data_IF_557646899087
#
_entry.id   IF_557646899087
#
_cell.length_a   1.000
_cell.length_b   1.000
_cell.length_c   1.000
_cell.angle_alpha   90.00
_cell.angle_beta   90.00
_cell.angle_gamma   90.00
#
_symmetry.space_group_name_H-M   'P 1'
#
loop_
_entity.id
_entity.type
_entity.pdbx_description
1 polymer ?
#
# COMPACT_ATOMS: atom_id res chain seq x y z
N UNK A 1 -27.92 -24.99 28.01
CA UNK A 1 -27.69 -23.43 27.80
C UNK A 1 -27.03 -23.24 26.13
N UNK A 2 -27.62 -22.73 25.23
CA UNK A 2 -26.71 -22.48 23.97
C UNK A 2 -25.78 -21.29 24.22
N UNK A 3 -24.91 -21.77 23.64
CA UNK A 3 -23.71 -20.51 23.51
C UNK A 3 -23.92 -19.09 22.54
N UNK A 4 -24.29 -17.94 23.48
CA UNK A 4 -24.12 -16.90 22.92
C UNK A 4 -23.20 -15.91 22.00
N UNK A 5 -22.48 -16.65 20.86
CA UNK A 5 -21.93 -15.67 19.99
C UNK A 5 -22.15 -14.15 19.86
N UNK A 6 -21.13 -13.76 20.36
CA UNK A 6 -21.20 -12.33 20.18
C UNK A 6 -19.90 -11.66 19.21
N UNK A 7 -20.42 -11.05 17.91
CA UNK A 7 -19.55 -10.71 17.03
C UNK A 7 -18.99 -9.00 17.43
N UNK A 8 -18.04 -8.70 18.21
CA UNK A 8 -17.76 -7.50 18.27
C UNK A 8 -17.18 -7.11 16.90
N UNK A 9 -16.06 -7.67 16.32
CA UNK A 9 -15.62 -7.13 14.85
C UNK A 9 -16.24 -6.29 14.08
N UNK A 10 -17.80 -6.98 13.51
CA UNK A 10 -18.25 -6.23 12.68
C UNK A 10 -18.92 -4.88 13.10
N UNK A 11 -19.08 -4.21 14.09
CA UNK A 11 -19.57 -3.15 14.54
C UNK A 11 -18.29 -2.35 14.16
N UNK A 12 -17.23 -3.00 14.59
CA UNK A 12 -15.69 -1.80 14.59
C UNK A 12 -15.47 -1.38 13.18
N UNK A 13 -15.62 -2.75 12.10
CA UNK A 13 -15.45 -2.85 10.99
C UNK A 13 -16.40 -1.81 10.26
N UNK A 14 -17.26 -1.93 10.76
CA UNK A 14 -18.50 -0.92 9.61
C UNK A 14 -18.35 0.37 10.20
N UNK A 15 -17.83 1.14 11.43
CA UNK A 15 -17.82 2.61 11.88
C UNK A 15 -16.06 2.77 10.64
N UNK A 16 -15.32 1.45 10.77
CA UNK A 16 -14.40 2.11 9.91
C UNK A 16 -14.48 2.54 8.52
N UNK A 17 -15.58 1.44 7.83
CA UNK A 17 -15.85 1.61 6.19
C UNK A 17 -16.85 2.66 6.35
N UNK A 18 -17.47 3.47 7.32
CA UNK A 18 -17.83 5.15 7.34
C UNK A 18 -16.84 5.56 6.93
N UNK A 19 -16.29 5.77 8.23
CA UNK A 19 -14.99 7.15 8.08
C UNK A 19 -13.92 6.59 6.75
N UNK A 20 -13.42 5.54 5.98
CA UNK A 20 -13.03 5.36 5.48
C UNK A 20 -13.61 6.25 3.81
N UNK A 21 -15.04 5.50 3.81
CA UNK A 21 -16.10 6.18 2.74
C UNK A 21 -16.38 7.60 2.66
N UNK A 22 -15.52 8.70 3.71
CA UNK A 22 -15.53 9.63 3.87
C UNK A 22 -14.21 10.22 3.38
N UNK A 23 -13.55 9.75 3.55
CA UNK A 23 -11.80 9.67 3.33
C UNK A 23 -11.76 9.81 2.13
N UNK A 24 -12.60 8.83 1.10
CA UNK A 24 -12.33 8.49 -0.19
C UNK A 24 -13.00 9.52 -0.83
N UNK A 25 -14.38 9.98 -0.21
CA UNK A 25 -15.04 11.09 -0.99
C UNK A 25 -14.66 12.74 -0.51
N UNK A 26 -13.45 12.83 0.55
CA UNK A 26 -12.81 13.97 0.41
C UNK A 26 -11.77 14.08 -0.49
N UNK A 27 -10.75 12.55 -0.73
CA UNK A 27 -9.27 12.55 -1.48
C UNK A 27 -10.00 12.68 -2.92
N UNK A 28 -11.11 11.96 -3.65
CA UNK A 28 -11.82 12.09 -4.62
C UNK A 28 -12.00 13.52 -5.17
N UNK A 29 -12.84 14.42 -4.02
CA UNK A 29 -13.11 15.87 -4.51
C UNK A 29 -11.54 16.27 -4.62
N UNK A 30 -10.68 15.95 -4.37
CA UNK A 30 -9.55 16.78 -4.52
C UNK A 30 -8.51 16.51 -6.02
N UNK A 31 -9.42 14.82 -6.76
CA UNK A 31 -8.88 14.58 -7.51
C UNK A 31 -7.58 13.89 -7.57
N UNK A 32 -7.26 13.27 -5.60
CA UNK A 32 -5.93 12.73 -5.62
C UNK A 32 -6.23 11.04 -5.76
N UNK A 33 -5.26 10.50 -6.48
CA UNK A 33 -4.99 9.38 -6.66
C UNK A 33 -4.14 8.86 -5.35
N UNK A 34 -5.19 7.84 -4.44
CA UNK A 34 -5.08 7.32 -3.61
C UNK A 34 -4.24 5.75 -3.22
N UNK A 35 -3.26 5.09 -3.31
CA UNK A 35 -2.90 4.10 -2.87
C UNK A 35 -2.31 3.23 -1.65
N UNK A 36 -2.08 2.23 -1.19
CA UNK A 36 -2.75 1.85 0.58
C UNK A 36 -1.60 0.67 -0.05
N UNK A 37 -0.15 0.76 0.98
CA UNK A 37 0.81 0.00 0.68
C UNK A 37 0.97 -1.29 1.69
N UNK A 38 0.85 -2.33 1.57
CA UNK A 38 0.92 -3.19 2.79
C UNK A 38 1.77 -3.86 2.33
N UNK A 39 2.33 -4.73 2.92
CA UNK A 39 3.55 -5.87 3.04
C UNK A 39 3.94 -6.22 4.19
N UNK A 40 4.59 -7.34 4.15
CA UNK A 40 5.51 -7.56 5.51
C UNK A 40 6.41 -6.72 5.85
N UNK A 41 7.41 -6.66 7.17
CA UNK A 41 8.12 -6.46 7.73
C UNK A 41 9.28 -5.87 6.59
N UNK A 42 10.01 -5.26 5.98
CA UNK A 42 11.47 -5.34 4.89
C UNK A 42 10.96 -5.86 3.47
N UNK A 43 10.02 -5.80 3.34
CA UNK A 43 9.58 -6.27 1.83
C UNK A 43 9.86 -5.00 0.86
N UNK A 44 10.18 -3.56 1.45
CA UNK A 44 10.63 -2.54 0.44
C UNK A 44 9.53 -1.81 0.36
N UNK A 45 8.42 -1.18 1.44
CA UNK A 45 7.53 -0.55 0.89
C UNK A 45 8.22 0.94 0.64
N UNK A 46 8.81 1.37 1.46
CA UNK A 46 9.81 2.68 1.57
C UNK A 46 10.40 2.47 0.27
N UNK A 47 11.44 1.58 0.03
CA UNK A 47 12.37 1.31 -0.91
C UNK A 47 11.29 1.59 -2.11
N UNK A 48 10.20 1.10 -2.67
CA UNK A 48 9.03 1.65 -3.86
C UNK A 48 8.79 3.27 -4.04
N UNK A 49 7.84 3.94 -2.88
CA UNK A 49 8.09 5.27 -2.57
C UNK A 49 8.93 6.21 -2.93
N UNK A 50 10.20 5.53 -1.97
CA UNK A 50 11.48 6.59 -2.78
C UNK A 50 11.69 6.32 -3.76
N UNK A 51 11.68 5.40 -4.86
CA UNK A 51 11.89 5.20 -6.38
C UNK A 51 11.24 5.63 -6.70
N UNK A 52 9.87 5.53 -6.49
CA UNK A 52 8.90 6.26 -7.66
C UNK A 52 8.81 7.83 -7.11
N UNK A 53 8.83 8.30 -6.06
CA UNK A 53 9.19 9.78 -5.72
C UNK A 53 10.20 10.38 -6.60
N UNK A 54 11.61 9.62 -6.79
CA UNK A 54 12.69 10.11 -7.18
C UNK A 54 12.27 10.41 -8.96
N UNK A 55 11.11 9.37 -9.43
CA UNK A 55 10.87 9.78 -10.90
C UNK A 55 10.10 10.47 -11.42
N UNK A 56 8.83 10.84 -10.35
CA UNK A 56 7.48 11.26 -10.58
C UNK A 56 7.19 12.22 -10.25
N UNK A 57 8.09 12.71 -9.04
CA UNK A 57 8.03 14.32 -8.26
C UNK A 57 8.23 15.19 -9.23
N UNK A 58 8.90 15.35 -9.94
CA UNK A 58 9.30 16.75 -11.03
C UNK A 58 8.05 17.17 -11.96
N UNK A 59 7.12 15.96 -11.70
CA UNK A 59 5.75 15.76 -12.99
C UNK A 59 4.40 15.50 -11.69
N UNK A 60 4.88 15.31 -10.69
CA UNK A 60 3.50 15.22 -10.33
C UNK A 60 3.69 15.17 -8.54
N UNK A 61 2.61 15.79 -7.89
CA UNK A 61 2.44 16.45 -6.85
C UNK A 61 2.03 14.90 -5.59
N UNK A 62 3.63 14.69 -5.17
CA UNK A 62 3.36 13.52 -4.25
C UNK A 62 3.21 13.84 -2.97
N UNK A 63 2.51 12.82 -2.15
CA UNK A 63 2.84 12.87 -0.40
C UNK A 63 2.57 11.60 0.13
N UNK A 64 2.48 11.51 1.28
CA UNK A 64 2.94 10.53 2.00
C UNK A 64 2.34 10.45 3.57
N UNK A 65 1.57 9.28 3.90
CA UNK A 65 1.12 8.81 5.12
C UNK A 65 2.23 7.78 5.28
N UNK A 66 2.69 7.89 6.59
CA UNK A 66 3.32 6.61 7.10
C UNK A 66 3.27 6.25 8.05
N UNK A 67 2.62 4.95 8.13
CA UNK A 67 2.39 4.37 9.57
C UNK A 67 3.57 3.44 10.01
N UNK A 68 3.70 3.91 11.57
CA UNK A 68 5.01 3.03 11.91
C UNK A 68 4.59 2.47 13.46
N UNK A 69 4.74 1.78 14.12
CA UNK A 69 4.62 1.24 15.65
C UNK A 69 5.87 2.35 16.15
N UNK A 70 6.81 2.96 16.29
CA UNK A 70 7.65 3.93 17.34
C UNK A 70 8.59 4.55 16.02
N UNK A 71 9.31 4.50 14.70
CA UNK A 71 10.41 4.79 14.53
C UNK A 71 9.82 6.02 13.30
N UNK A 72 10.60 7.37 13.01
CA UNK A 72 10.53 8.03 12.04
C UNK A 72 11.42 8.51 10.94
N UNK A 73 12.07 6.63 10.69
CA UNK A 73 13.45 6.86 9.99
C UNK A 73 12.94 7.07 8.30
N UNK A 74 11.78 6.16 8.11
CA UNK A 74 11.08 6.54 6.70
C UNK A 74 10.54 7.52 6.74
N UNK A 75 9.87 8.21 6.96
CA UNK A 75 9.23 9.24 7.12
C UNK A 75 10.72 10.46 6.94
N UNK A 76 11.22 10.24 7.36
CA UNK A 76 12.60 11.07 7.62
C UNK A 76 13.35 10.89 6.21
N UNK A 77 13.54 9.89 5.45
CA UNK A 77 14.08 9.71 4.19
C UNK A 77 12.80 10.22 2.82
N UNK A 78 11.89 10.05 3.09
CA UNK A 78 10.80 10.54 2.25
C UNK A 78 10.96 12.35 2.18
N UNK A 79 10.89 12.97 3.60
CA UNK A 79 10.95 14.46 3.73
C UNK A 79 12.21 15.21 3.31
N UNK A 80 13.65 14.29 3.45
CA UNK A 80 14.73 14.52 2.64
C UNK A 80 14.72 15.18 1.19
N UNK A 81 13.87 14.25 0.46
CA UNK A 81 13.40 14.83 -0.92
C UNK A 81 12.22 15.92 -1.05
N UNK A 82 11.97 16.68 -0.30
CA UNK A 82 10.86 17.81 -0.23
C UNK A 82 9.68 17.19 -0.06
N UNK A 83 9.22 16.38 0.11
CA UNK A 83 7.93 15.65 -0.17
C UNK A 83 7.18 16.12 1.28
N UNK A 84 5.54 16.43 0.74
CA UNK A 84 4.77 16.21 1.88
C UNK A 84 4.76 14.85 2.82
N UNK A 85 5.43 14.83 4.24
CA UNK A 85 4.97 13.54 4.78
C UNK A 85 4.48 13.81 6.10
N UNK A 86 3.72 12.73 6.68
CA UNK A 86 2.61 12.74 7.78
C UNK A 86 3.34 11.32 8.42
N UNK A 87 3.69 11.11 9.50
CA UNK A 87 3.30 10.09 10.03
C UNK A 87 2.68 10.20 11.14
N UNK A 88 2.04 8.91 11.28
CA UNK A 88 1.03 7.89 12.53
C UNK A 88 1.82 7.21 12.94
N UNK A 89 2.01 7.55 14.41
CA UNK A 89 2.56 6.12 15.40
C UNK A 89 1.33 5.36 15.80
N UNK A 90 1.35 4.28 15.38
CA UNK A 90 0.31 3.57 15.53
C UNK A 90 0.88 2.97 17.51
N UNK A 91 0.84 3.50 18.07
CA UNK A 91 1.34 3.11 19.28
C UNK A 91 1.44 1.51 19.95
N UNK A 92 1.91 0.62 19.12
CA UNK A 92 2.10 -0.87 18.79
C UNK A 92 0.89 -1.50 18.23
N UNK A 93 0.09 -0.40 17.73
CA UNK A 93 -1.18 -1.07 16.46
C UNK A 93 -0.27 -1.46 15.23
N UNK A 94 -0.95 -2.92 15.00
CA UNK A 94 -0.38 -3.34 13.39
C UNK A 94 -0.88 -2.86 12.00
N UNK A 95 -1.46 -1.76 12.54
CA UNK A 95 -2.57 -1.70 11.08
C UNK A 95 -2.68 -0.01 10.94
N UNK A 96 -2.98 1.12 10.32
CA UNK A 96 -3.65 1.98 10.42
C UNK A 96 -5.03 1.50 10.10
N UNK A 97 -6.01 2.69 10.62
CA UNK A 97 -7.48 2.14 10.43
C UNK A 97 -7.69 4.26 9.93
N UNK A 98 -9.18 4.18 9.05
CA UNK A 98 -9.41 5.56 8.67
C UNK A 98 -10.25 6.57 9.37
N UNK A 99 -9.79 6.24 10.61
CA UNK A 99 -9.83 7.62 11.68
C UNK A 99 -8.13 8.39 11.85
N UNK A 100 -7.01 7.21 11.79
CA UNK A 100 -5.72 7.54 11.91
C UNK A 100 -5.61 8.58 10.71
N UNK A 101 -5.62 7.63 9.28
CA UNK A 101 -5.59 8.23 8.00
C UNK A 101 -6.41 9.87 8.19
N UNK A 102 -7.90 9.76 8.47
CA UNK A 102 -8.35 10.91 8.97
C UNK A 102 -7.37 12.25 9.39
N UNK A 103 -7.12 11.87 10.37
CA UNK A 103 -5.91 13.27 11.27
C UNK A 103 -4.60 13.22 10.05
N UNK A 104 -4.10 12.09 9.21
CA UNK A 104 -2.59 12.61 8.51
C UNK A 104 -3.32 13.61 7.61
N UNK A 105 -4.84 13.47 6.82
CA UNK A 105 -5.32 13.72 5.74
C UNK A 105 -5.40 15.51 6.11
N UNK A 106 -5.44 15.73 7.38
CA UNK A 106 -5.98 17.02 7.87
C UNK A 106 -4.77 17.50 7.94
N UNK A 107 -3.35 17.20 8.23
CA UNK A 107 -2.16 17.77 7.70
C UNK A 107 -1.46 17.79 6.58
N UNK A 108 -2.09 17.53 5.71
CA UNK A 108 -1.65 17.13 3.90
C UNK A 108 -2.75 18.59 3.32
N UNK A 109 -1.43 19.55 2.55
CA UNK A 109 -2.11 20.67 1.45
C UNK A 109 -3.17 19.77 0.61
N UNK A 110 -4.03 19.03 0.80
CA UNK A 110 -4.91 18.34 -0.14
C UNK A 110 -4.86 19.43 -1.83
N UNK A 111 -5.65 20.10 -1.77
CA UNK A 111 -5.36 21.47 -2.83
C UNK A 111 -4.38 21.07 -3.88
N UNK A 112 -2.86 20.76 -3.30
CA UNK A 112 -1.90 20.72 -4.21
C UNK A 112 -1.24 19.54 -4.60
N UNK A 113 -2.20 18.30 -3.78
CA UNK A 113 -1.60 17.07 -4.08
C UNK A 113 -2.08 16.50 -5.57
N UNK A 114 -1.69 15.23 -6.31
CA UNK A 114 -2.13 14.60 -7.21
C UNK A 114 -2.35 12.92 -7.19
N UNK A 115 -0.72 12.76 -6.01
CA UNK A 115 -0.73 11.06 -5.25
C UNK A 115 -0.85 11.33 -4.14
N UNK A 116 -1.81 10.44 -3.42
CA UNK A 116 -0.94 9.87 -2.14
C UNK A 116 -0.74 8.39 -1.98
N UNK A 117 0.21 8.21 -1.51
CA UNK A 117 0.95 7.03 -0.97
C UNK A 117 0.29 6.92 0.56
N UNK A 118 -0.34 5.90 1.21
CA UNK A 118 -0.19 5.34 2.87
C UNK A 118 0.47 4.17 3.02
N UNK A 119 1.44 4.38 3.30
CA UNK A 119 2.63 3.06 3.79
C UNK A 119 1.48 3.28 5.17
N UNK A 120 1.39 1.73 4.97
CA UNK A 120 0.58 0.83 6.28
C UNK A 120 1.58 0.12 7.08
N UNK A 121 1.35 -0.19 7.98
CA UNK A 121 2.44 -0.87 8.65
C UNK A 121 2.82 -2.05 8.26
N UNK A 122 3.82 -2.96 8.99
CA UNK A 122 4.17 -4.31 7.97
C UNK A 122 3.83 -5.36 8.74
N UNK A 123 2.29 -5.75 8.09
CA UNK A 123 1.46 -6.88 8.41
C UNK A 123 0.92 -7.31 7.50
N UNK A 124 0.63 -8.37 7.58
CA UNK A 124 0.13 -9.30 6.35
C UNK A 124 -1.45 -9.83 6.41
N UNK A 125 -1.61 -9.02 7.49
CA UNK A 125 -3.42 -9.79 8.56
C UNK A 125 -4.17 -8.36 8.70
N UNK A 126 -3.46 -7.74 9.37
CA UNK A 126 -4.24 -7.07 9.95
C UNK A 126 -4.84 -5.51 8.98
N UNK A 127 -3.75 -5.38 8.36
CA UNK A 127 -4.20 -3.96 7.37
C UNK A 127 -5.62 -4.38 6.07
N UNK A 128 -5.00 -5.66 5.81
CA UNK A 128 -6.13 -6.20 4.49
C UNK A 128 -8.11 -6.22 5.20
N UNK A 129 -7.68 -5.55 6.73
CA UNK A 129 -9.12 -6.02 7.33
C UNK A 129 -10.11 -4.20 7.17
N UNK A 130 -9.10 -3.33 7.04
CA UNK A 130 -9.01 -1.49 7.14
C UNK A 130 -9.20 -1.21 6.41
N UNK A 131 -10.33 -0.57 5.47
CA UNK A 131 -10.71 0.28 4.44
C UNK A 131 -9.63 1.50 5.13
N UNK A 132 -9.18 2.28 4.18
CA UNK A 132 -8.34 3.66 4.61
C UNK A 132 -9.20 4.48 3.84
N UNK A 133 -10.01 4.54 2.34
CA UNK A 133 -10.23 5.93 1.61
C UNK A 133 -9.94 5.55 0.80
N UNK A 134 -8.90 4.58 0.36
CA UNK A 134 -7.81 3.84 -0.80
C UNK A 134 -8.54 4.30 -2.10
N UNK A 135 -8.20 4.21 -3.00
CA UNK A 135 -8.26 3.76 -4.75
C UNK A 135 -7.62 2.53 -5.15
N UNK A 136 -6.85 2.04 -4.57
CA UNK A 136 -5.75 1.07 -5.08
C UNK A 136 -5.34 0.59 -3.47
N UNK A 137 -5.50 -0.76 -3.41
CA UNK A 137 -4.83 -1.67 -2.63
C UNK A 137 -3.47 -2.10 -3.19
N UNK A 138 -2.59 -1.81 -2.32
CA UNK A 138 -1.33 -2.68 -2.82
C UNK A 138 -0.06 -3.46 -2.25
N UNK A 139 0.15 -4.57 -2.58
CA UNK A 139 0.69 -5.45 -1.65
C UNK A 139 2.17 -5.39 -2.47
N UNK A 140 3.39 -5.35 -1.41
CA UNK A 140 4.57 -5.90 -2.24
C UNK A 140 4.92 -7.44 -1.61
N UNK A 141 5.10 -8.03 -2.17
CA UNK A 141 5.88 -9.15 -1.83
C UNK A 141 7.26 -8.87 -2.12
N UNK A 142 8.40 -9.72 -1.81
CA UNK A 142 9.64 -10.02 -1.94
C UNK A 142 10.05 -11.14 -2.13
N UNK A 143 10.77 -11.54 -3.07
CA UNK A 143 11.47 -13.10 -3.35
C UNK A 143 11.92 -13.35 -1.96
N UNK A 144 12.88 -13.03 -0.96
CA UNK A 144 13.26 -13.09 0.11
C UNK A 144 12.37 -14.38 0.91
N UNK A 145 11.19 -13.81 0.67
CA UNK A 145 10.07 -14.03 1.87
C UNK A 145 9.06 -15.50 1.24
N UNK A 146 9.78 -16.07 0.26
CA UNK A 146 9.32 -17.12 -0.42
C UNK A 146 8.24 -17.30 -1.10
N UNK A 147 8.30 -17.84 -2.42
CA UNK A 147 6.75 -18.01 -2.76
C UNK A 147 5.33 -18.88 -2.39
N UNK A 148 5.80 -19.45 -1.47
CA UNK A 148 4.63 -20.00 -0.58
C UNK A 148 3.65 -18.79 0.45
N UNK A 149 3.87 -17.54 -0.20
CA UNK A 149 3.44 -16.75 0.87
C UNK A 149 1.71 -16.46 0.46
N UNK A 150 1.21 -16.82 -0.46
CA UNK A 150 -0.16 -16.66 -1.15
C UNK A 150 -1.27 -17.74 -0.63
N UNK A 151 0.09 -18.54 0.00
CA UNK A 151 -0.99 -19.84 0.05
C UNK A 151 -1.03 -19.84 1.72
N UNK A 152 -0.02 -19.63 2.42
CA UNK A 152 -0.28 -18.85 3.72
C UNK A 152 -1.00 -17.38 3.93
N UNK A 153 -1.21 -16.58 3.31
CA UNK A 153 -1.75 -15.10 3.37
C UNK A 153 -3.18 -14.83 2.13
N UNK A 154 -4.10 -15.97 2.16
CA UNK A 154 -4.91 -15.76 0.92
C UNK A 154 -5.53 -14.60 0.60
N UNK A 155 -6.00 -14.31 1.85
CA UNK A 155 -7.15 -12.78 1.86
C UNK A 155 -6.36 -11.78 1.45
N UNK A 156 -4.85 -11.63 1.85
CA UNK A 156 -4.13 -10.26 1.53
C UNK A 156 -4.32 -10.21 -0.40
N UNK A 157 -3.73 -11.24 -0.83
CA UNK A 157 -3.88 -11.53 -2.12
C UNK A 157 -4.98 -11.13 -2.86
N UNK A 158 -5.85 -11.66 -2.37
CA UNK A 158 -7.14 -12.05 -3.03
C UNK A 158 -7.55 -10.42 -3.14
N UNK A 159 -7.46 -9.60 -1.86
CA UNK A 159 -8.27 -8.18 -2.01
C UNK A 159 -7.43 -7.19 -2.36
N UNK A 160 -6.14 -7.22 -3.19
CA UNK A 160 -4.95 -6.43 -3.34
C UNK A 160 -5.45 -6.41 -5.14
N UNK A 161 -5.37 -5.04 -5.62
CA UNK A 161 -5.20 -4.56 -7.40
C UNK A 161 -4.01 -4.97 -7.54
N UNK A 162 -3.11 -4.29 -6.96
CA UNK A 162 -1.78 -5.34 -7.50
C UNK A 162 -0.69 -5.11 -6.43
N UNK A 163 0.07 -6.73 -7.05
CA UNK A 163 1.16 -7.31 -6.45
C UNK A 163 2.28 -5.99 -7.15
N UNK A 164 3.64 -6.01 -6.19
CA UNK A 164 4.61 -5.91 -6.56
C UNK A 164 5.43 -7.00 -6.20
N UNK A 165 5.73 -7.69 -6.94
CA UNK A 165 7.39 -8.36 -6.82
C UNK A 165 8.28 -8.32 -6.69
N UNK A 166 8.69 -7.93 -5.61
CA UNK A 166 10.21 -6.83 -5.03
C UNK A 166 11.26 -7.68 -5.34
N UNK A 167 12.36 -7.08 -4.86
CA UNK A 167 14.06 -7.65 -4.93
C UNK A 167 14.35 -8.84 -5.66
N UNK A 168 14.06 -8.84 -6.86
CA UNK A 168 14.10 -9.41 -8.68
C UNK A 168 15.46 -9.92 -8.57
N UNK A 169 16.32 -8.65 -8.37
CA UNK A 169 17.88 -8.87 -8.24
C UNK A 169 17.79 -10.00 -7.51
N UNK A 170 17.69 -10.72 -6.55
CA UNK A 170 18.42 -11.68 -5.28
C UNK A 170 17.81 -13.18 -6.44
N UNK A 171 17.30 -13.18 -7.63
CA UNK A 171 16.77 -14.49 -8.15
C UNK A 171 17.67 -15.15 -8.00
N UNK A 172 18.82 -15.18 -8.50
CA UNK A 172 20.10 -16.21 -8.52
C UNK A 172 20.45 -16.93 -7.47
N UNK A 173 20.27 -16.01 -6.09
CA UNK A 173 20.71 -16.93 -4.86
C UNK A 173 19.37 -17.13 -4.16
N UNK A 174 18.64 -17.41 -5.18
CA UNK A 174 16.68 -17.75 -4.04
C UNK A 174 16.11 -19.04 -4.68
N UNK A 175 15.83 -20.45 -4.08
CA UNK A 175 14.65 -20.84 -4.81
C UNK A 175 13.36 -20.49 -4.80
N UNK A 176 13.08 -19.51 -5.70
CA UNK A 176 11.88 -18.96 -5.90
C UNK A 176 11.07 -19.06 -7.23
N UNK A 177 10.13 -19.90 -7.14
CA UNK A 177 9.35 -20.88 -8.34
C UNK A 177 8.11 -19.34 -8.61
N UNK A 178 8.43 -18.15 -9.23
CA UNK A 178 7.98 -16.97 -10.30
C UNK A 178 6.57 -17.34 -10.79
N UNK A 179 6.82 -18.61 -11.16
CA UNK A 179 5.46 -19.30 -12.19
C UNK A 179 4.67 -19.88 -11.16
N UNK A 180 5.44 -20.42 -10.21
CA UNK A 180 3.92 -21.18 -9.05
C UNK A 180 3.51 -19.67 -8.27
N UNK A 181 4.05 -18.71 -8.01
CA UNK A 181 3.59 -17.50 -7.17
C UNK A 181 2.49 -16.82 -7.80
N UNK A 182 2.72 -16.72 -9.18
CA UNK A 182 1.92 -16.13 -10.42
C UNK A 182 0.63 -16.72 -10.60
N UNK A 183 0.65 -18.13 -10.48
CA UNK A 183 -0.52 -19.15 -10.55
C UNK A 183 -1.48 -18.97 -9.42
N UNK A 184 -1.10 -18.97 -8.40
CA UNK A 184 -1.72 -18.62 -6.59
C UNK A 184 -1.87 -17.42 -6.95
N UNK A 185 -1.32 -16.58 -6.78
CA UNK A 185 -2.01 -15.29 -6.51
C UNK A 185 -2.96 -14.58 -7.87
N UNK A 186 -2.98 -15.03 -9.26
CA UNK A 186 -3.66 -14.91 -10.48
C UNK A 186 -4.83 -15.86 -10.29
N UNK A 187 -5.09 -17.39 -9.43
CA UNK A 187 -5.92 -17.87 -9.01
C UNK A 187 -7.24 -17.44 -7.57
N UNK A 188 -6.17 -15.93 -7.19
CA UNK A 188 -6.54 -16.10 -5.76
C UNK A 188 -8.03 -14.52 -6.33
N UNK A 189 -7.01 -13.80 -7.60
CA UNK A 189 -7.37 -12.50 -7.96
C UNK A 189 -7.40 -12.41 -9.68
N UNK A 190 -8.08 -13.30 -10.24
CA UNK A 190 -7.70 -12.95 -11.64
C UNK A 190 -7.58 -11.65 -12.02
N UNK A 191 -7.86 -10.53 -11.85
CA UNK A 191 -7.70 -9.39 -12.54
C UNK A 191 -6.55 -8.33 -11.80
N UNK A 192 -5.62 -9.07 -10.65
CA UNK A 192 -4.82 -8.62 -10.26
C UNK A 192 -3.56 -8.05 -11.35
N UNK A 193 -2.79 -6.84 -11.00
CA UNK A 193 -1.84 -6.66 -12.08
C UNK A 193 -0.19 -7.48 -10.62
N UNK A 194 0.87 -7.64 -11.84
CA UNK A 194 1.81 -8.30 -11.00
C UNK A 194 3.16 -7.61 -11.76
N UNK A 195 3.71 -6.47 -10.66
CA UNK A 195 4.86 -6.18 -11.33
C UNK A 195 6.07 -6.53 -10.49
N UNK A 196 6.87 -7.59 -11.57
CA UNK A 196 8.24 -7.77 -10.62
C UNK A 196 9.31 -6.85 -11.31
N UNK A 197 9.46 -6.08 -9.72
CA UNK A 197 10.88 -5.47 -10.09
C UNK A 197 12.56 -5.64 -8.80
N UNK A 198 13.12 -4.87 -9.05
CA UNK A 198 13.78 -4.28 -8.08
C UNK A 198 14.35 -3.12 -7.91
N UNK A 199 13.76 -2.54 -6.95
CA UNK A 199 14.14 -1.24 -6.31
C UNK A 199 15.12 -0.62 -5.95
N UNK A 200 16.53 -1.58 -6.51
CA UNK A 200 17.95 -1.71 -5.91
C UNK A 200 18.26 -1.20 -7.11
N UNK A 201 17.98 -1.81 -8.12
CA UNK A 201 19.05 -1.85 -9.36
C UNK A 201 18.00 -1.09 -10.23
N UNK A 202 16.70 -1.37 -10.03
CA UNK A 202 15.36 -0.05 -10.92
C UNK A 202 15.17 -1.13 -11.92
N UNK A 203 15.48 -2.65 -11.93
CA UNK A 203 14.84 -3.85 -12.89
C UNK A 203 13.26 -3.50 -13.03
N UNK A 204 12.87 -3.57 -13.87
CA UNK A 204 11.41 -3.98 -13.70
C UNK A 204 10.42 -2.45 -13.49
N UNK A 205 11.04 -1.65 -13.12
CA UNK A 205 10.29 -0.10 -12.46
C UNK A 205 9.58 0.73 -13.58
N UNK A 206 10.17 0.68 -14.59
CA UNK A 206 9.44 1.20 -15.83
C UNK A 206 7.70 0.97 -15.82
N UNK A 207 7.91 -0.65 -15.75
CA UNK A 207 6.79 -1.23 -15.99
C UNK A 207 5.50 -0.27 -15.30
N UNK A 208 5.98 -0.45 -13.84
CA UNK A 208 5.08 0.16 -12.51
C UNK A 208 5.19 1.49 -12.76
N UNK A 209 5.84 2.14 -13.39
CA UNK A 209 6.03 3.94 -13.42
C UNK A 209 4.94 4.11 -14.58
N UNK A 210 4.61 3.61 -16.11
CA UNK A 210 4.32 3.70 -16.79
C UNK A 210 2.78 3.63 -16.68
N UNK A 211 2.00 2.19 -15.05
CA UNK A 211 1.19 2.21 -15.07
C UNK A 211 0.51 3.07 -13.76
N UNK A 212 1.53 3.37 -13.59
CA UNK A 212 0.84 5.10 -12.37
C UNK A 212 0.51 5.87 -13.53
N UNK A 213 1.58 6.29 -13.86
CA UNK A 213 1.12 7.32 -14.98
C UNK A 213 -0.57 7.25 -15.01
N UNK A 214 -0.67 5.96 -16.14
CA UNK A 214 -1.94 6.13 -16.98
C UNK A 214 -3.13 6.38 -15.52
N UNK A 215 -3.11 5.64 -14.49
CA UNK A 215 -3.70 5.38 -13.80
C UNK A 215 -4.09 6.69 -13.32
N UNK A 216 -3.12 7.80 -12.70
CA UNK A 216 -2.79 9.05 -12.70
C UNK A 216 -3.97 10.36 -13.61
N UNK A 217 -3.65 9.50 -14.88
CA UNK A 217 -4.69 10.40 -15.95
C UNK A 217 -5.98 9.87 -15.66
N UNK A 218 -6.09 8.80 -15.45
CA UNK A 218 -7.29 7.95 -15.36
C UNK A 218 -8.17 8.46 -14.31
N UNK A 219 -7.80 8.77 -13.28
CA UNK A 219 -8.38 9.75 -11.93
C UNK A 219 -8.66 11.13 -11.84
N UNK A 220 -7.75 11.84 -12.86
CA UNK A 220 -8.04 13.06 -13.32
C UNK A 220 -9.13 13.35 -14.13
N UNK A 221 -9.77 12.63 -14.96
CA UNK A 221 -10.99 12.57 -16.17
C UNK A 221 -12.36 12.02 -14.90
N UNK A 222 -12.03 11.37 -14.70
CA UNK A 222 -13.81 10.76 -13.48
C UNK A 222 -13.93 11.93 -12.11
#
# INVERSE_FOLDING_TARGET
MAVKVIKVGEKILGTNDAKAAENKKRLAKHGILTINIMSSPGAGKTSLILSTINNMSKKHKIAVIEGDVASSIDADKVNALGIGVVQINTAGGCHLDAFMVEKGLDNLPLEKMELLFIENVGNLICPNNYLLGEDIKLMIASLPEGDDKPYKYPAMFADTDVVILNKTDLQPYLDFNEKAFRKVVTGLNPDVIIFPVSCKTGAGMKAWFDWLEAALKGKKKG
#
